data_IF_092851767447
#
_entry.id   IF_092851767447
#
_cell.length_a   1.000
_cell.length_b   1.000
_cell.length_c   1.000
_cell.angle_alpha   90.00
_cell.angle_beta   90.00
_cell.angle_gamma   90.00
#
_symmetry.space_group_name_H-M   'P 1'
#
loop_
_entity.id
_entity.type
_entity.pdbx_description
1 polymer ?
#
# COMPACT_ATOMS: atom_id res chain seq x y z
N UNK A 1 -6.86 -18.94 23.71
CA UNK A 1 -7.74 -19.59 22.85
C UNK A 1 -7.99 -19.88 21.97
N UNK A 2 -8.85 -20.50 21.83
CA UNK A 2 -9.94 -20.27 20.17
C UNK A 2 -10.13 -18.80 19.83
N UNK A 3 -10.72 -18.42 20.62
CA UNK A 3 -10.48 -16.40 20.17
C UNK A 3 -9.75 -16.02 19.56
N UNK A 4 -8.77 -16.01 20.33
CA UNK A 4 -7.66 -15.44 19.43
C UNK A 4 -7.39 -15.91 18.21
N UNK A 5 -7.03 -17.33 18.27
CA UNK A 5 -6.83 -17.91 17.03
C UNK A 5 -8.37 -17.60 15.80
N UNK A 6 -9.34 -17.45 16.25
CA UNK A 6 -10.64 -16.94 15.47
C UNK A 6 -10.20 -15.60 14.66
N UNK A 7 -10.20 -14.97 15.51
CA UNK A 7 -9.51 -13.26 15.17
C UNK A 7 -8.39 -12.94 13.96
N UNK A 8 -7.02 -13.98 14.35
CA UNK A 8 -5.88 -13.78 14.14
C UNK A 8 -6.58 -14.43 12.27
N UNK A 9 -7.26 -15.71 12.16
CA UNK A 9 -7.48 -15.88 10.79
C UNK A 9 -8.44 -15.23 10.09
N UNK A 10 -9.41 -14.85 10.94
CA UNK A 10 -10.02 -13.53 10.55
C UNK A 10 -9.54 -12.49 9.80
N UNK A 11 -8.66 -11.67 10.43
CA UNK A 11 -7.80 -10.76 10.07
C UNK A 11 -6.87 -11.18 8.62
N UNK A 12 -6.25 -12.03 9.18
CA UNK A 12 -5.10 -12.81 7.54
C UNK A 12 -6.59 -12.63 6.49
N UNK A 13 -7.45 -13.18 6.41
CA UNK A 13 -8.39 -13.87 5.61
C UNK A 13 -8.99 -12.70 5.05
N UNK A 14 -9.52 -11.39 5.84
CA UNK A 14 -10.14 -10.33 5.35
C UNK A 14 -8.75 -9.28 4.43
N UNK A 15 -7.70 -9.45 4.80
CA UNK A 15 -6.68 -8.36 4.19
C UNK A 15 -6.27 -9.38 2.80
N UNK A 16 -6.47 -10.78 2.82
CA UNK A 16 -6.07 -11.44 1.82
C UNK A 16 -6.91 -10.94 0.54
N UNK A 17 -8.78 -11.44 1.32
CA UNK A 17 -9.83 -11.27 0.03
C UNK A 17 -9.67 -10.10 -0.47
N UNK A 18 -9.22 -8.63 0.29
CA UNK A 18 -9.12 -7.56 -0.18
C UNK A 18 -8.31 -7.67 -1.34
N UNK A 19 -7.14 -7.83 -0.68
CA UNK A 19 -6.19 -7.50 -1.59
C UNK A 19 -6.04 -8.29 -3.08
N UNK A 20 -6.98 -9.76 -3.20
CA UNK A 20 -7.31 -10.76 -4.45
C UNK A 20 -8.40 -9.75 -5.10
N UNK A 21 -9.22 -9.04 -4.31
CA UNK A 21 -10.45 -8.26 -5.13
C UNK A 21 -10.05 -7.14 -5.82
N UNK A 22 -8.55 -6.30 -4.47
CA UNK A 22 -8.46 -4.89 -5.57
C UNK A 22 -7.16 -5.17 -6.85
N UNK A 23 -6.72 -6.75 -6.84
CA UNK A 23 -5.44 -7.06 -7.80
C UNK A 23 -6.64 -7.46 -8.91
N UNK A 24 -7.58 -8.03 -8.56
CA UNK A 24 -8.24 -8.28 -9.69
C UNK A 24 -9.04 -7.14 -10.27
N UNK A 25 -9.53 -5.61 -9.82
CA UNK A 25 -10.33 -5.35 -10.40
C UNK A 25 -9.25 -4.05 -11.23
N UNK A 26 -7.99 -4.23 -10.57
CA UNK A 26 -6.93 -3.06 -11.32
C UNK A 26 -6.70 -4.06 -12.83
N UNK A 27 -6.25 -5.24 -12.46
CA UNK A 27 -6.08 -6.25 -13.89
C UNK A 27 -7.51 -5.93 -14.94
N UNK A 28 -8.54 -5.89 -14.31
CA UNK A 28 -9.88 -6.07 -15.41
C UNK A 28 -9.77 -4.25 -15.91
N UNK A 29 -9.75 -3.86 -15.59
CA UNK A 29 -9.57 -2.40 -15.86
C UNK A 29 -7.72 -1.50 -16.35
N UNK A 30 -7.12 -2.92 -16.77
CA UNK A 30 -5.90 -2.09 -17.34
C UNK A 30 -4.78 -1.79 -16.44
N UNK A 31 -4.77 -1.78 -15.35
CA UNK A 31 -4.19 -1.25 -14.06
C UNK A 31 -3.33 -2.19 -13.90
N UNK A 32 -1.97 -2.55 -14.18
CA UNK A 32 -0.98 -3.67 -13.64
C UNK A 32 -0.20 -3.07 -12.75
N UNK A 33 -0.98 -3.39 -11.52
CA UNK A 33 -0.57 -2.87 -10.28
C UNK A 33 -0.70 -3.58 -9.22
N UNK A 34 0.44 -4.57 -8.54
CA UNK A 34 -0.02 -5.37 -7.11
C UNK A 34 -0.88 -4.32 -5.94
N UNK A 35 -1.49 -4.96 -5.12
CA UNK A 35 -1.95 -4.46 -3.80
C UNK A 35 -0.52 -3.87 -3.11
N UNK A 36 0.41 -4.24 -3.23
CA UNK A 36 1.71 -3.83 -2.47
C UNK A 36 2.23 -2.62 -3.25
N UNK A 37 2.34 -2.64 -4.17
CA UNK A 37 2.30 -1.34 -5.19
C UNK A 37 1.92 -0.48 -4.96
N UNK A 38 0.40 -0.25 -4.83
CA UNK A 38 -0.57 0.28 -4.69
C UNK A 38 -0.36 1.35 -3.38
N UNK A 39 0.33 0.27 -2.47
CA UNK A 39 0.50 0.80 -0.83
C UNK A 39 1.51 1.98 -1.24
N UNK A 40 2.54 2.01 -1.99
CA UNK A 40 3.81 2.45 -2.06
C UNK A 40 3.32 3.61 -2.97
N UNK A 41 2.90 3.59 -4.20
CA UNK A 41 1.99 4.22 -4.93
C UNK A 41 1.08 5.58 -3.83
N UNK A 42 0.22 5.05 -3.02
CA UNK A 42 -0.11 5.99 -2.44
C UNK A 42 0.29 6.84 -1.48
N UNK A 43 2.08 6.20 -1.29
CA UNK A 43 2.33 7.10 -0.13
C UNK A 43 3.17 8.23 -1.53
N UNK A 44 3.70 7.75 -2.52
CA UNK A 44 3.77 8.99 -3.17
C UNK A 44 3.33 9.63 -4.22
N UNK A 45 2.58 9.42 -3.80
CA UNK A 45 1.33 10.32 -4.81
C UNK A 45 1.06 11.52 -3.40
N UNK A 46 1.44 11.38 -2.34
CA UNK A 46 1.34 12.37 -1.49
C UNK A 46 2.53 12.88 -1.17
N UNK A 47 3.62 12.29 -1.16
CA UNK A 47 4.57 12.72 -0.95
C UNK A 47 5.61 11.98 -1.75
N UNK A 48 6.17 12.67 -2.82
CA UNK A 48 7.00 12.21 -3.76
C UNK A 48 8.49 12.78 -3.34
N UNK A 49 9.61 11.85 -3.69
CA UNK A 49 10.99 12.16 -3.64
C UNK A 49 11.35 11.52 -2.40
N UNK A 50 11.04 10.15 -1.60
CA UNK A 50 11.37 9.96 -0.73
C UNK A 50 12.51 8.63 -0.71
N UNK A 51 12.83 8.46 0.66
CA UNK A 51 14.04 7.49 0.94
C UNK A 51 12.97 6.09 0.53
N UNK A 52 14.21 4.93 0.32
CA UNK A 52 13.36 3.50 0.24
C UNK A 52 12.86 3.40 1.78
N UNK A 53 13.95 3.55 2.99
CA UNK A 53 13.63 3.44 4.42
C UNK A 53 12.54 4.40 4.45
N UNK A 54 12.26 5.50 4.54
CA UNK A 54 10.89 6.25 4.73
C UNK A 54 9.78 5.42 4.07
N UNK A 55 9.74 4.65 2.81
CA UNK A 55 8.90 3.47 2.65
C UNK A 55 8.89 2.61 3.05
N UNK A 56 9.90 1.75 3.94
CA UNK A 56 9.87 0.79 4.33
C UNK A 56 9.23 1.14 5.74
N UNK A 57 9.54 2.31 6.46
CA UNK A 57 8.50 2.75 7.56
C UNK A 57 7.52 2.69 7.76
N UNK A 58 6.47 3.66 6.10
CA UNK A 58 5.09 3.68 6.09
C UNK A 58 4.61 2.43 5.60
N UNK A 59 5.17 1.70 5.09
CA UNK A 59 4.37 0.22 4.98
C UNK A 59 4.56 -0.92 5.67
N UNK A 60 5.24 -0.63 6.70
CA UNK A 60 5.83 -2.05 7.73
C UNK A 60 6.64 -2.74 6.57
N UNK A 61 7.50 -2.35 6.29
CA UNK A 61 7.97 -3.84 5.04
C UNK A 61 9.62 -3.74 5.38
N UNK A 62 9.89 -4.70 5.47
CA UNK A 62 11.90 -4.82 5.39
C UNK A 62 12.37 -4.56 4.31
N UNK A 63 13.78 -4.18 4.46
CA UNK A 63 14.32 -3.20 3.16
C UNK A 63 14.69 -4.42 2.18
N UNK A 64 15.09 -5.84 2.45
CA UNK A 64 15.06 -6.72 1.06
C UNK A 64 13.87 -6.77 0.11
N UNK A 65 12.73 -6.84 0.68
CA UNK A 65 11.11 -6.96 0.03
C UNK A 65 10.93 -5.43 -0.37
N UNK A 66 11.61 -4.39 0.09
CA UNK A 66 10.93 -2.86 -0.23
C UNK A 66 12.13 -3.08 -1.65
N UNK A 67 13.53 -3.15 -1.85
CA UNK A 67 14.18 -3.27 -2.59
C UNK A 67 13.42 -3.83 -4.01
N UNK A 68 13.19 -5.22 -3.82
CA UNK A 68 12.47 -5.82 -5.00
C UNK A 68 11.14 -5.30 -5.49
N UNK A 69 10.07 -4.84 -4.27
CA UNK A 69 9.02 -4.14 -5.12
C UNK A 69 9.27 -3.53 -5.56
N UNK A 70 10.47 -2.30 -5.37
CA UNK A 70 10.67 -0.86 -5.92
C UNK A 70 11.76 -0.98 -7.38
N UNK A 71 12.46 -2.41 -7.50
CA UNK A 71 13.32 -2.96 -8.55
C UNK A 71 11.86 -3.20 -9.62
N UNK A 72 10.86 -3.74 -8.83
CA UNK A 72 9.84 -4.28 -10.41
C UNK A 72 8.84 -2.83 -10.52
N UNK A 73 9.00 -1.88 -9.51
CA UNK A 73 8.44 -0.62 -10.16
C UNK A 73 8.85 0.23 -11.09
N UNK A 74 10.14 0.07 -11.14
CA UNK A 74 11.06 0.90 -11.54
C UNK A 74 10.99 0.09 -13.26
N UNK A 75 11.03 -1.51 -13.13
CA UNK A 75 10.97 -1.95 -14.46
C UNK A 75 9.62 -1.53 -15.04
N UNK A 76 8.71 -1.44 -14.44
CA UNK A 76 6.98 -1.00 -14.74
C UNK A 76 7.03 0.35 -15.47
N UNK A 77 8.25 0.98 -15.06
CA UNK A 77 8.00 2.88 -15.23
C UNK A 77 7.21 3.59 -14.79
N UNK A 78 7.07 2.82 -13.65
CA UNK A 78 6.10 3.66 -12.28
C UNK A 78 6.97 4.46 -11.53
N UNK A 79 8.06 4.04 -11.34
CA UNK A 79 8.92 5.04 -10.37
C UNK A 79 10.49 4.84 -10.84
N UNK A 80 11.23 5.70 -10.57
CA UNK A 80 12.91 5.87 -10.91
C UNK A 80 13.46 6.12 -9.51
N UNK A 81 14.68 5.71 -9.35
CA UNK A 81 16.08 6.48 -8.46
C UNK A 81 16.50 7.35 -8.83
N UNK A 82 16.33 8.53 -8.16
CA UNK A 82 17.17 9.50 -8.27
C UNK A 82 18.35 10.08 -7.05
N UNK A 83 19.69 9.78 -7.61
CA UNK A 83 20.40 10.60 -6.66
C UNK A 83 20.38 11.30 -5.63
N UNK A 84 20.38 11.84 -4.29
CA UNK A 84 19.77 13.02 -3.51
C UNK A 84 21.29 13.55 -4.06
N UNK A 85 21.05 15.23 -4.48
CA UNK A 85 21.75 16.25 -4.21
C UNK A 85 23.02 16.44 -3.14
N UNK A 86 22.16 16.04 -1.95
CA UNK A 86 22.70 16.22 -0.50
C UNK A 86 23.88 15.13 -0.30
N UNK A 87 23.07 13.92 -0.42
CA UNK A 87 24.21 12.68 -0.68
C UNK A 87 24.10 11.91 -1.29
N UNK A 88 24.80 11.99 -2.11
CA UNK A 88 24.55 10.95 -3.43
C UNK A 88 24.98 9.50 -3.35
N UNK A 89 25.00 8.88 -1.81
CA UNK A 89 25.01 7.69 -1.33
C UNK A 89 23.34 7.20 -1.09
N UNK A 90 22.56 8.23 -1.47
CA UNK A 90 21.33 8.00 -1.09
C UNK A 90 20.12 8.22 -2.74
N UNK A 91 19.84 7.08 -2.36
CA UNK A 91 18.69 7.37 -4.04
C UNK A 91 17.27 7.83 -3.37
N UNK A 92 16.67 8.73 -4.11
CA UNK A 92 15.45 8.93 -3.63
C UNK A 92 14.68 8.45 -4.73
N UNK A 93 13.03 8.32 -4.54
CA UNK A 93 12.40 7.08 -4.64
C UNK A 93 11.30 8.13 -5.55
N UNK A 94 11.23 8.59 -6.60
CA UNK A 94 10.53 9.52 -7.39
C UNK A 94 9.23 9.02 -8.32
N UNK A 95 7.68 9.60 -8.45
CA UNK A 95 7.27 8.53 -9.59
C UNK A 95 7.85 9.55 -11.05
N UNK A 96 7.39 8.18 -12.25
CA UNK A 96 7.58 8.75 -13.35
C UNK A 96 6.47 9.56 -13.99
N UNK A 97 6.22 10.72 -15.21
CA UNK A 97 4.89 10.88 -15.66
C UNK A 97 4.05 9.34 -15.58
N UNK A 98 4.31 8.55 -16.05
CA UNK A 98 3.48 7.19 -16.00
C UNK A 98 2.44 6.96 -14.52
N UNK A 99 3.66 6.53 -14.00
CA UNK A 99 3.22 6.44 -12.33
C UNK A 99 2.01 7.95 -11.49
N UNK A 100 2.85 9.20 -11.90
CA UNK A 100 1.53 10.01 -11.58
C UNK A 100 0.12 10.01 -12.60
N UNK A 101 0.37 9.83 -13.33
CA UNK A 101 -1.00 9.52 -14.44
C UNK A 101 -1.82 8.58 -13.93
N UNK A 102 -1.29 7.75 -13.12
CA UNK A 102 -2.32 7.03 -12.69
C UNK A 102 -3.15 6.56 -11.66
N UNK A 103 -2.67 7.73 -10.85
CA UNK A 103 -3.41 8.23 -9.73
C UNK A 103 -4.60 7.97 -9.77
N UNK A 104 -5.54 8.55 -10.72
CA UNK A 104 -6.59 9.30 -10.65
C UNK A 104 -7.37 7.32 -11.10
N UNK A 105 -7.35 7.11 -11.82
CA UNK A 105 -7.79 5.72 -12.45
C UNK A 105 -7.85 4.52 -10.91
N UNK A 106 -6.18 4.80 -10.64
CA UNK A 106 -5.94 3.91 -9.48
C UNK A 106 -6.64 4.14 -8.73
N UNK A 107 -6.52 5.25 -7.54
CA UNK A 107 -7.65 5.68 -6.87
C UNK A 107 -8.94 5.15 -6.55
N UNK A 108 -10.02 5.21 -8.43
CA UNK A 108 -11.16 5.45 -8.81
C UNK A 108 -11.44 3.70 -8.59
N UNK A 109 -10.85 2.63 -8.79
CA UNK A 109 -10.35 1.28 -8.82
C UNK A 109 -10.65 1.33 -7.21
N UNK A 110 -9.59 1.36 -6.32
CA UNK A 110 -8.90 0.83 -4.98
C UNK A 110 -10.48 1.65 -4.33
N UNK A 111 -11.33 2.69 -4.49
CA UNK A 111 -12.53 3.77 -3.80
C UNK A 111 -14.12 2.17 -4.10
N UNK A 112 -13.61 2.01 -5.52
CA UNK A 112 -14.67 1.06 -5.89
C UNK A 112 -14.62 -0.03 -4.70
N UNK A 113 -13.52 -0.48 -4.90
CA UNK A 113 -13.38 -1.81 -4.52
C UNK A 113 -13.97 -2.16 -2.76
N UNK A 114 -13.13 -0.70 -2.53
CA UNK A 114 -13.13 -0.91 -1.13
C UNK A 114 -14.43 -0.38 -0.38
N UNK A 115 -15.28 0.25 -1.22
CA UNK A 115 -16.77 0.41 -1.14
C UNK A 115 -17.45 -0.86 -1.32
N UNK A 116 -17.34 -1.45 -1.18
CA UNK A 116 -18.00 -3.02 -2.04
C UNK A 116 -17.58 -3.64 -0.69
N UNK A 117 -16.46 -3.78 -0.29
CA UNK A 117 -15.91 -3.96 0.92
C UNK A 117 -16.43 -4.20 2.01
N UNK A 118 -16.51 -2.55 2.26
CA UNK A 118 -17.30 -1.95 3.69
C UNK A 118 -19.01 -1.82 3.44
N UNK A 119 -19.25 -2.14 2.44
CA UNK A 119 -21.17 -2.01 2.62
C UNK A 119 -21.45 -2.54 3.24
N UNK A 120 -22.29 -1.78 3.94
CA UNK A 120 -23.36 -2.04 5.10
C UNK A 120 -22.72 -2.00 6.61
N UNK A 121 -21.32 -1.10 6.63
CA UNK A 121 -21.22 -0.92 7.99
C UNK A 121 -21.54 1.04 8.04
N UNK A 122 -21.51 1.19 9.06
CA UNK A 122 -21.45 2.51 9.60
C UNK A 122 -19.99 3.14 9.59
N UNK A 123 -20.32 4.53 9.16
CA UNK A 123 -18.81 5.06 9.83
C UNK A 123 -18.33 4.97 10.84
N UNK A 124 -19.62 5.11 12.24
CA UNK A 124 -18.97 4.66 13.42
C UNK A 124 -18.26 3.45 13.51
N UNK A 125 -18.77 2.27 13.06
CA UNK A 125 -18.04 0.97 12.97
C UNK A 125 -16.63 1.15 12.21
N UNK A 126 -16.47 1.85 11.01
CA UNK A 126 -15.33 1.79 10.32
C UNK A 126 -14.52 2.74 11.47
N UNK A 127 -14.85 3.98 11.83
CA UNK A 127 -14.03 4.65 13.12
C UNK A 127 -13.74 3.43 13.86
N UNK A 128 -14.36 2.73 14.89
CA UNK A 128 -13.81 1.98 16.03
C UNK A 128 -13.32 0.87 15.97
N UNK A 129 -13.00 0.63 14.20
CA UNK A 129 -12.57 -0.95 14.07
C UNK A 129 -10.75 -0.29 13.57
N UNK A 130 -11.48 0.96 12.97
CA UNK A 130 -9.21 1.75 12.69
C UNK A 130 -8.40 1.91 13.87
N UNK A 131 -9.56 2.51 15.02
CA UNK A 131 -8.80 2.81 16.16
C UNK A 131 -8.47 1.63 16.89
N UNK A 132 -9.10 0.36 16.80
CA UNK A 132 -8.73 -0.58 17.69
C UNK A 132 -7.76 -1.47 17.09
N UNK A 133 -7.70 -1.40 15.70
CA UNK A 133 -6.30 -1.56 14.62
C UNK A 133 -5.06 -0.67 14.89
N UNK A 134 -5.29 0.18 14.86
CA UNK A 134 -3.94 1.33 15.55
C UNK A 134 -3.63 0.89 16.57
N UNK A 135 -3.90 0.98 18.05
CA UNK A 135 -4.24 0.41 19.09
C UNK A 135 -3.03 -0.80 19.06
N UNK A 136 -3.27 -2.15 18.07
CA UNK A 136 -2.84 -3.41 18.34
C UNK A 136 -1.49 -2.93 17.64
N UNK A 137 -1.56 -2.52 16.64
CA UNK A 137 0.08 -1.65 16.09
C UNK A 137 0.63 -1.49 16.67
N UNK A 138 0.44 -0.24 17.29
CA UNK A 138 1.11 0.49 18.22
C UNK A 138 1.38 -0.48 19.24
N UNK A 139 0.86 -1.13 19.96
CA UNK A 139 1.67 -2.00 21.20
C UNK A 139 2.51 -3.07 20.38
N UNK A 140 2.84 -3.63 19.15
CA UNK A 140 3.21 -4.76 18.71
C UNK A 140 4.41 -3.92 17.76
N UNK A 141 4.86 -2.62 17.15
CA UNK A 141 5.37 -2.02 16.31
C UNK A 141 6.78 -2.04 16.43
N UNK A 142 7.21 -2.20 17.61
CA UNK A 142 8.57 -1.97 18.03
C UNK A 142 9.34 -0.53 17.95
#
# INVERSE_FOLDING_TARGET
>A
GSEMCIRDRLNGKVSAAINRKLSRNFRQNGVEITPEQWTVLLFLWEKDGVTQQELCNATFKDKPSMTRLIDNMERQHLVVRIADKRDRRTNLIHLTKTGRELEGKARFIANKTLKEALQGLTLEELKVSQDVLRKVFTNIKD
#
